data_IF_418857698375
#
_entry.id   IF_418857698375
#
_cell.length_a   1.000
_cell.length_b   1.000
_cell.length_c   1.000
_cell.angle_alpha   90.00
_cell.angle_beta   90.00
_cell.angle_gamma   90.00
#
_symmetry.space_group_name_H-M   'P 1'
#
loop_
_entity.id
_entity.type
_entity.pdbx_description
1 polymer ?
#
# COMPACT_ATOMS: atom_id res chain seq x y z
N UNK A 1 -39.33 -17.33 35.93
CA UNK A 1 -38.33 -16.35 35.37
C UNK A 1 -37.51 -17.06 34.36
N UNK A 2 -38.55 -17.60 33.55
CA UNK A 2 -37.74 -18.32 32.29
C UNK A 2 -38.59 -18.09 30.65
N UNK A 3 -39.49 -16.72 31.09
CA UNK A 3 -40.36 -16.19 29.72
C UNK A 3 -39.36 -15.75 28.90
N UNK A 4 -38.33 -14.39 29.71
CA UNK A 4 -37.62 -13.49 29.31
C UNK A 4 -36.47 -14.30 28.74
N UNK A 5 -35.75 -15.27 29.31
CA UNK A 5 -34.77 -15.63 28.43
C UNK A 5 -34.17 -15.71 27.25
N UNK A 6 -34.83 -16.07 26.97
CA UNK A 6 -34.86 -16.19 25.24
C UNK A 6 -34.48 -14.67 24.45
N UNK A 7 -35.38 -13.85 25.05
CA UNK A 7 -35.19 -12.33 24.43
C UNK A 7 -34.00 -11.93 25.34
N UNK A 8 -33.66 -12.46 26.40
CA UNK A 8 -32.16 -11.70 27.37
C UNK A 8 -30.97 -12.58 26.45
N UNK A 9 -30.94 -13.43 25.99
CA UNK A 9 -30.00 -14.01 24.96
C UNK A 9 -30.16 -13.44 23.88
N UNK A 10 -30.94 -13.27 23.20
CA UNK A 10 -30.86 -12.87 21.98
C UNK A 10 -30.19 -11.33 22.50
N UNK A 11 -30.90 -10.51 23.15
CA UNK A 11 -30.22 -9.25 23.81
C UNK A 11 -28.58 -9.49 23.95
N UNK A 12 -28.04 -9.91 24.19
CA UNK A 12 -26.97 -10.06 25.06
C UNK A 12 -26.33 -10.69 23.11
N UNK A 13 -26.42 -11.55 22.10
CA UNK A 13 -25.99 -11.91 21.19
C UNK A 13 -26.06 -10.25 20.07
N UNK A 14 -26.74 -9.90 20.09
CA UNK A 14 -27.00 -8.70 19.72
C UNK A 14 -26.14 -7.42 19.73
N UNK A 15 -25.76 -7.37 21.25
CA UNK A 15 -25.04 -6.68 21.97
C UNK A 15 -23.78 -6.76 21.78
N UNK A 16 -23.09 -7.94 21.47
CA UNK A 16 -21.76 -8.45 21.27
C UNK A 16 -21.66 -8.87 19.31
N UNK A 17 -22.36 -8.85 19.12
CA UNK A 17 -22.13 -8.56 17.09
C UNK A 17 -22.25 -7.17 16.68
N UNK A 18 -23.36 -6.07 17.60
CA UNK A 18 -23.32 -4.47 17.33
C UNK A 18 -21.34 -3.80 18.13
N UNK A 19 -20.75 -4.73 19.29
CA UNK A 19 -19.74 -4.33 18.94
C UNK A 19 -18.38 -4.77 18.96
N UNK A 20 -18.54 -6.17 18.52
CA UNK A 20 -17.81 -6.25 17.15
C UNK A 20 -17.56 -5.80 16.07
N UNK A 21 -18.71 -5.50 15.35
CA UNK A 21 -18.48 -4.77 14.06
C UNK A 21 -18.32 -3.77 14.58
N UNK A 22 -18.71 -2.46 15.93
CA UNK A 22 -17.87 -1.71 15.98
C UNK A 22 -16.65 -1.54 16.26
N UNK A 23 -15.68 -2.67 17.15
CA UNK A 23 -14.54 -3.13 17.03
C UNK A 23 -14.16 -2.84 15.66
N UNK A 24 -14.72 -4.27 14.48
CA UNK A 24 -13.66 -4.27 13.31
C UNK A 24 -14.04 -3.04 12.22
N UNK A 25 -14.32 -2.07 12.67
CA UNK A 25 -15.32 -0.58 11.37
C UNK A 25 -13.97 0.17 12.20
N UNK A 26 -13.55 0.45 13.90
CA UNK A 26 -12.95 1.46 14.08
C UNK A 26 -11.76 0.91 14.08
N UNK A 27 -11.41 -0.31 15.04
CA UNK A 27 -9.88 -0.70 15.31
C UNK A 27 -9.35 -0.94 14.33
N UNK A 28 -9.82 -1.69 13.43
CA UNK A 28 -8.93 -2.21 11.86
C UNK A 28 -9.15 -1.02 10.93
N UNK A 29 -8.50 0.18 11.05
CA UNK A 29 -8.14 1.14 9.49
C UNK A 29 -7.61 0.31 8.13
N UNK A 30 -8.38 0.19 7.45
CA UNK A 30 -8.19 -0.77 6.36
C UNK A 30 -7.46 0.57 5.41
N UNK A 31 -6.04 0.37 4.98
CA UNK A 31 -5.08 1.31 4.07
C UNK A 31 -6.04 0.26 2.69
N UNK A 32 -7.03 0.99 2.31
CA UNK A 32 -7.87 0.36 0.68
C UNK A 32 -6.70 0.78 -0.13
N UNK A 33 -6.43 -0.35 -0.66
CA UNK A 33 -4.82 -0.55 -1.67
C UNK A 33 -5.90 -0.17 -2.71
N UNK A 34 -5.34 0.91 -3.70
CA UNK A 34 -5.75 1.27 -4.98
C UNK A 34 -5.75 -0.10 -5.75
N UNK A 35 -6.73 -0.95 -5.76
CA UNK A 35 -6.85 -2.11 -6.84
C UNK A 35 -7.25 -1.71 -8.26
N UNK A 36 -5.90 -1.74 -9.13
CA UNK A 36 -5.92 -1.07 -10.15
C UNK A 36 -7.23 -1.73 -11.10
N UNK A 37 -7.88 -0.60 -11.22
CA UNK A 37 -8.90 -0.74 -12.05
C UNK A 37 -8.79 -1.34 -13.58
N UNK A 38 -9.21 -2.90 -13.82
CA UNK A 38 -8.77 -3.37 -14.82
C UNK A 38 -10.00 -3.11 -15.62
N UNK A 39 -10.17 -1.59 -16.18
CA UNK A 39 -10.52 -1.13 -17.18
C UNK A 39 -9.54 -0.34 -18.09
N UNK A 40 -9.12 -1.09 -18.83
CA UNK A 40 -7.58 -0.31 -19.30
C UNK A 40 -6.45 -1.08 -19.81
N UNK A 41 -7.03 -2.43 -20.58
CA UNK A 41 -6.10 -3.06 -21.81
C UNK A 41 -5.46 -1.50 -22.76
N UNK A 42 -3.98 -1.80 -21.78
CA UNK A 42 -2.98 -1.40 -23.41
C UNK A 42 -1.65 -2.04 -22.75
N UNK A 43 -1.83 -3.18 -23.27
CA UNK A 43 -0.94 -3.58 -24.16
C UNK A 43 0.58 -2.99 -24.06
N UNK A 44 1.35 -3.52 -23.65
CA UNK A 44 2.84 -2.69 -23.07
C UNK A 44 3.72 -3.78 -24.53
N UNK A 45 2.79 -3.23 -25.65
CA UNK A 45 3.87 -4.39 -26.71
C UNK A 45 5.27 -2.72 -27.07
N UNK A 46 6.20 -3.32 -26.97
CA UNK A 46 7.24 -2.64 -27.85
C UNK A 46 7.06 -1.62 -28.47
N UNK A 47 7.55 -1.07 -27.80
CA UNK A 47 8.00 0.31 -28.78
C UNK A 47 9.12 0.91 -28.47
N UNK A 48 10.55 0.78 -28.90
CA UNK A 48 11.62 1.26 -29.38
C UNK A 48 11.35 2.92 -29.61
N UNK A 49 11.79 3.41 -28.54
CA UNK A 49 12.40 4.82 -29.16
C UNK A 49 12.68 5.76 -27.50
N UNK A 50 14.09 5.58 -27.67
CA UNK A 50 15.39 6.65 -27.12
C UNK A 50 16.60 6.37 -27.97
N UNK A 51 16.73 7.15 -28.93
CA UNK A 51 17.55 7.29 -29.73
C UNK A 51 19.15 8.21 -28.30
N UNK A 52 19.93 7.14 -28.59
CA UNK A 52 21.14 7.81 -28.77
C UNK A 52 21.68 9.21 -27.98
N UNK A 53 22.58 9.52 -26.75
CA UNK A 53 23.98 9.50 -27.15
C UNK A 53 24.76 9.60 -25.28
N UNK A 54 26.12 8.64 -25.55
CA UNK A 54 26.73 9.80 -24.70
C UNK A 54 27.08 8.59 -23.17
N UNK A 55 27.95 7.65 -23.02
CA UNK A 55 29.01 7.95 -22.58
C UNK A 55 28.82 8.62 -20.42
N UNK A 56 28.68 7.30 -19.43
CA UNK A 56 29.88 7.11 -18.62
C UNK A 56 29.43 5.88 -18.62
N UNK A 57 30.36 4.67 -17.96
CA UNK A 57 30.66 3.11 -17.77
C UNK A 57 30.38 3.42 -16.27
N UNK A 58 28.93 3.14 -15.90
CA UNK A 58 28.96 2.00 -14.26
C UNK A 58 28.35 1.05 -14.51
N UNK A 59 28.60 0.08 -13.54
CA UNK A 59 27.82 -1.16 -13.85
C UNK A 59 25.80 -0.93 -13.75
N UNK A 60 25.23 -0.53 -14.66
CA UNK A 60 24.25 -0.30 -14.73
C UNK A 60 22.82 -1.30 -14.38
N UNK A 61 22.76 -2.05 -13.67
CA UNK A 61 21.44 -2.83 -13.22
C UNK A 61 20.52 -1.93 -13.41
N UNK A 62 19.18 -2.58 -14.84
CA UNK A 62 18.35 -1.75 -14.77
C UNK A 62 17.65 -1.07 -13.67
N UNK A 63 17.28 0.29 -14.14
CA UNK A 63 16.29 0.00 -12.76
C UNK A 63 15.36 0.06 -12.72
N UNK A 64 14.51 -0.39 -11.52
CA UNK A 64 13.27 -1.13 -11.51
C UNK A 64 12.15 -0.24 -11.01
N UNK A 65 11.16 -0.09 -11.32
CA UNK A 65 10.35 1.40 -10.93
C UNK A 65 9.22 0.60 -10.64
N UNK A 66 8.22 0.36 -9.48
CA UNK A 66 6.52 0.34 -9.36
C UNK A 66 5.81 1.51 -8.50
N UNK A 67 4.72 1.01 -8.43
CA UNK A 67 3.71 2.39 -7.76
C UNK A 67 4.30 2.92 -6.64
N UNK A 68 5.13 1.84 -5.43
CA UNK A 68 5.44 2.03 -4.56
C UNK A 68 6.95 2.27 -3.89
N UNK A 69 7.43 1.74 -5.31
CA UNK A 69 9.42 1.53 -4.87
C UNK A 69 10.05 2.13 -6.36
N UNK A 70 11.60 2.53 -6.20
CA UNK A 70 12.23 2.27 -7.05
C UNK A 70 13.42 1.54 -6.60
N UNK A 71 14.31 1.03 -7.40
CA UNK A 71 15.60 0.39 -6.67
C UNK A 71 16.80 0.47 -8.46
N UNK A 72 17.64 0.85 -8.47
CA UNK A 72 18.93 0.95 -9.09
C UNK A 72 19.96 0.14 -8.02
N UNK A 73 21.18 0.54 -8.95
CA UNK A 73 22.51 -0.18 -8.47
C UNK A 73 22.80 0.43 -7.23
N UNK A 74 22.16 1.85 -7.01
CA UNK A 74 22.72 3.21 -5.74
C UNK A 74 21.34 3.52 -5.08
N UNK A 75 20.41 3.25 -5.63
CA UNK A 75 19.32 4.10 -4.83
C UNK A 75 18.03 3.07 -4.61
N UNK A 76 17.80 3.08 -3.44
CA UNK A 76 16.53 2.62 -3.53
C UNK A 76 15.69 2.91 -2.24
N UNK A 77 14.30 3.19 -2.90
CA UNK A 77 13.24 4.01 -2.36
C UNK A 77 12.12 2.90 -2.25
N UNK A 78 11.83 2.91 -0.71
CA UNK A 78 9.79 2.49 -0.45
C UNK A 78 9.30 3.00 -0.25
N UNK A 79 7.98 3.64 -0.49
CA UNK A 79 6.86 3.77 0.08
C UNK A 79 6.02 3.07 1.03
N UNK A 80 5.64 3.51 2.22
CA UNK A 80 4.99 2.70 3.36
C UNK A 80 3.72 3.78 3.15
N UNK A 81 2.67 3.04 3.19
CA UNK A 81 1.30 4.31 3.95
C UNK A 81 1.28 3.42 5.24
N UNK A 82 0.66 4.54 5.88
CA UNK A 82 0.17 4.33 7.80
C UNK A 82 -1.08 5.02 7.46
N UNK A 83 -1.83 4.34 8.45
CA UNK A 83 -2.94 5.21 9.00
C UNK A 83 -3.37 5.45 10.69
N UNK A 84 -3.20 6.67 11.35
CA UNK A 84 -3.23 7.45 12.57
C UNK A 84 -4.45 8.68 12.59
N UNK A 85 -4.82 8.02 13.55
CA UNK A 85 -6.21 8.95 13.86
C UNK A 85 -6.85 9.82 12.58
N UNK A 86 -7.24 9.26 11.71
CA UNK A 86 -8.08 9.40 10.51
C UNK A 86 -6.71 10.73 9.36
N UNK A 87 -5.32 10.54 9.90
CA UNK A 87 -4.52 10.76 8.83
C UNK A 87 -3.75 9.89 8.18
N UNK A 88 -3.75 10.21 6.72
CA UNK A 88 -3.02 9.16 5.80
C UNK A 88 -1.38 9.61 6.15
N UNK A 89 -0.80 8.93 6.63
CA UNK A 89 1.16 8.78 6.91
C UNK A 89 1.46 8.39 5.47
N UNK A 90 2.79 9.14 4.40
CA UNK A 90 2.97 8.51 3.47
C UNK A 90 4.65 8.53 4.26
N UNK A 91 5.36 7.51 4.06
CA UNK A 91 6.56 6.93 4.80
C UNK A 91 7.99 6.77 3.11
N UNK A 92 8.73 7.45 2.81
CA UNK A 92 9.53 6.76 1.95
C UNK A 92 11.09 6.07 2.74
N UNK A 93 11.33 5.31 2.85
CA UNK A 93 12.15 5.06 3.43
C UNK A 93 13.47 5.22 2.34
N UNK A 94 14.23 5.87 2.18
CA UNK A 94 15.37 6.08 1.01
C UNK A 94 16.61 5.87 1.65
N UNK A 95 17.48 4.51 0.69
CA UNK A 95 18.70 4.10 0.90
C UNK A 95 19.47 5.15 -0.50
N UNK A 96 20.73 5.01 -0.15
CA UNK A 96 21.50 6.06 -1.11
C UNK A 96 23.09 5.29 -1.16
N UNK A 97 23.55 5.00 -1.39
CA UNK A 97 24.97 4.56 -1.87
C UNK A 97 26.06 5.23 -1.25
N UNK A 98 26.24 6.53 -1.64
CA UNK A 98 26.70 7.87 -1.44
C UNK A 98 25.66 8.90 -1.90
N UNK A 99 26.96 10.03 -1.19
CA UNK A 99 26.20 11.44 -0.56
C UNK A 99 26.14 12.20 -2.32
N UNK A 100 26.76 11.21 -3.37
CA UNK A 100 27.00 12.32 -4.89
C UNK A 100 25.72 11.52 -5.67
N UNK A 101 25.09 10.95 -4.82
CA UNK A 101 23.38 10.72 -5.74
C UNK A 101 22.65 11.16 -4.72
N UNK A 102 22.56 12.70 -4.40
CA UNK A 102 21.60 13.32 -3.77
C UNK A 102 21.09 14.60 -4.17
#
# INVERSE_FOLDING_TARGET
MKKYLWGIIYGIFLTALTIYILMDTFVITRVYQTVPSEDGEIVSELSEENISDSDTSEESGAAVTTVNSYEDSHISVTITEYREKATTIYVADVRISSAEYL
#
